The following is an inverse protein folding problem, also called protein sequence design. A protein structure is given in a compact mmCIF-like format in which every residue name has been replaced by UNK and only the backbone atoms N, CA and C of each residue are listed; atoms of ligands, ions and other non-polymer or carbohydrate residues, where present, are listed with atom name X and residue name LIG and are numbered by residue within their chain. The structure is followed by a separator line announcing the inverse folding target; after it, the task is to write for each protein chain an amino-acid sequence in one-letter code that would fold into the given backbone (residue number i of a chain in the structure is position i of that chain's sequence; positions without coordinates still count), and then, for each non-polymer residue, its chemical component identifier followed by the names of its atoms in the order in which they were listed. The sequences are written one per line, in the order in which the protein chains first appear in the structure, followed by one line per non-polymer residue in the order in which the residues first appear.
data_IF_220202333269
#
_entry.id   IF_220202333269
#
_cell.length_a   1.000
_cell.length_b   1.000
_cell.length_c   1.000
_cell.angle_alpha   90.00
_cell.angle_beta   90.00
_cell.angle_gamma   90.00
#
_symmetry.space_group_name_H-M   'P 1'
#
loop_
_entity.id
_entity.type
_entity.pdbx_description
1 polymer ?
#
# COMPACT_ATOMS: atom_id res chain seq x y z
N UNK A 1 -35.18 2.44 -10.12
CA UNK A 1 -34.20 2.50 -10.83
C UNK A 1 -33.15 1.29 -10.34
N UNK A 2 -32.57 0.80 -11.69
CA UNK A 2 -31.41 -0.24 -11.84
C UNK A 2 -29.95 -0.07 -10.95
N UNK A 3 -30.01 -0.36 -9.97
CA UNK A 3 -28.35 -0.24 -9.53
C UNK A 3 -26.85 -0.83 -10.17
N UNK A 4 -26.24 -0.14 -10.10
CA UNK A 4 -24.96 0.16 -10.97
C UNK A 4 -25.19 -0.29 -12.49
N UNK A 5 -26.65 0.53 -12.84
CA UNK A 5 -26.11 0.84 -14.58
C UNK A 5 -25.20 1.27 -15.07
N UNK A 6 -25.01 1.55 -16.74
CA UNK A 6 -24.30 2.38 -17.39
C UNK A 6 -24.01 4.22 -16.92
N UNK A 7 -25.17 4.47 -16.31
CA UNK A 7 -25.09 5.65 -15.42
C UNK A 7 -24.73 6.08 -14.13
N UNK A 8 -24.12 5.18 -13.52
CA UNK A 8 -24.03 4.62 -11.82
C UNK A 8 -22.87 6.03 -11.53
N UNK A 9 -23.38 6.60 -10.70
CA UNK A 9 -23.04 8.20 -10.06
C UNK A 9 -23.11 9.20 -10.72
N UNK A 10 -23.47 9.03 -12.10
CA UNK A 10 -23.44 9.96 -12.81
C UNK A 10 -24.94 10.74 -12.94
N UNK A 11 -25.27 11.75 -12.40
CA UNK A 11 -26.21 12.67 -11.73
C UNK A 11 -26.43 13.36 -12.82
N UNK A 12 -25.78 13.67 -13.73
CA UNK A 12 -26.41 15.02 -14.65
C UNK A 12 -25.72 14.67 -16.13
N UNK A 13 -26.27 15.41 -17.30
CA UNK A 13 -25.72 15.28 -18.30
C UNK A 13 -24.03 15.68 -18.89
N UNK A 14 -23.69 16.58 -18.51
CA UNK A 14 -22.08 16.90 -17.96
C UNK A 14 -21.64 15.99 -18.02
N UNK A 15 -21.64 15.75 -16.59
CA UNK A 15 -21.10 13.80 -15.89
C UNK A 15 -21.01 13.09 -16.82
N UNK A 16 -22.07 13.02 -17.44
CA UNK A 16 -22.27 11.41 -18.71
C UNK A 16 -21.19 11.82 -19.29
N UNK A 17 -21.43 12.85 -20.60
CA UNK A 17 -20.66 13.46 -21.21
C UNK A 17 -19.17 13.23 -21.21
N UNK A 18 -18.70 13.37 -20.32
CA UNK A 18 -17.23 13.33 -19.89
C UNK A 18 -16.58 12.18 -19.43
N UNK A 19 -17.57 11.68 -18.49
CA UNK A 19 -17.60 10.23 -18.81
C UNK A 19 -16.81 9.02 -20.16
N UNK A 20 -18.11 9.19 -20.83
CA UNK A 20 -17.93 8.88 -22.39
C UNK A 20 -16.90 9.17 -22.96
N UNK A 21 -16.21 10.28 -22.82
CA UNK A 21 -14.83 10.50 -23.10
C UNK A 21 -13.51 9.82 -22.59
N UNK A 22 -13.38 9.31 -21.34
CA UNK A 22 -12.32 9.46 -20.56
C UNK A 22 -12.70 7.78 -19.90
N UNK A 23 -13.75 6.69 -19.94
CA UNK A 23 -14.27 5.34 -19.43
C UNK A 23 -13.04 4.45 -19.94
N UNK A 24 -12.37 4.99 -21.20
CA UNK A 24 -11.76 3.94 -22.01
C UNK A 24 -10.33 3.97 -21.98
N UNK A 25 -9.74 5.44 -20.92
CA UNK A 25 -8.40 5.97 -21.10
C UNK A 25 -7.61 4.86 -20.76
N UNK A 26 -6.55 4.35 -20.60
CA UNK A 26 -5.37 3.01 -19.91
C UNK A 26 -5.67 3.78 -18.52
N UNK A 27 -5.03 2.81 -17.69
CA UNK A 27 -5.04 2.80 -15.98
C UNK A 27 -3.30 2.89 -15.74
N UNK A 28 -3.02 4.22 -15.22
CA UNK A 28 -1.44 4.19 -14.92
C UNK A 28 -1.90 4.27 -13.08
N UNK A 29 -1.80 2.77 -12.64
CA UNK A 29 -1.70 2.57 -11.32
C UNK A 29 -0.30 2.81 -10.66
N UNK A 30 0.20 3.89 -10.45
CA UNK A 30 1.30 4.52 -9.96
C UNK A 30 1.95 3.87 -8.41
N UNK A 31 1.01 3.46 -7.73
CA UNK A 31 1.35 3.41 -5.95
C UNK A 31 0.13 1.76 -5.76
N UNK A 32 0.34 0.24 -5.54
CA UNK A 32 -0.06 -0.49 -5.48
C UNK A 32 0.43 -1.43 -4.71
N UNK A 33 -0.16 -2.44 -4.02
CA UNK A 33 0.80 -3.62 -3.49
C UNK A 33 0.76 -5.12 -3.73
N UNK A 34 0.35 -4.70 -5.52
CA UNK A 34 0.28 -6.17 -6.33
C UNK A 34 1.64 -6.88 -5.76
N UNK A 35 1.74 -8.13 -6.09
CA UNK A 35 2.84 -8.99 -5.78
C UNK A 35 3.86 -8.89 -7.45
N UNK A 36 4.61 -8.78 -7.52
CA UNK A 36 5.55 -8.56 -8.86
C UNK A 36 5.95 -10.25 -8.94
N UNK A 37 6.31 -11.18 -8.06
CA UNK A 37 6.22 -12.61 -8.13
C UNK A 37 5.03 -13.04 -8.72
N UNK A 38 3.44 -12.58 -8.11
CA UNK A 38 2.20 -13.32 -8.67
C UNK A 38 1.69 -12.90 -10.51
N UNK A 39 2.82 -11.60 -10.72
CA UNK A 39 2.45 -10.95 -11.99
C UNK A 39 2.95 -11.65 -13.16
N UNK A 40 4.65 -12.10 -12.67
CA UNK A 40 5.39 -12.91 -13.09
C UNK A 40 5.16 -14.03 -13.16
N UNK A 41 4.74 -14.81 -12.55
CA UNK A 41 4.45 -16.50 -12.57
C UNK A 41 2.65 -16.73 -13.70
N UNK A 42 1.95 -15.53 -13.40
CA UNK A 42 0.65 -15.35 -13.74
C UNK A 42 -0.19 -16.78 -13.42
N UNK A 43 -0.31 -17.42 -12.64
CA UNK A 43 -0.53 -18.41 -12.08
C UNK A 43 -2.34 -18.23 -12.39
N UNK A 44 -3.29 -18.93 -12.80
CA UNK A 44 -4.51 -19.09 -13.35
C UNK A 44 -5.31 -18.57 -11.48
N UNK A 45 -5.98 -18.03 -11.09
CA UNK A 45 -6.76 -18.14 -9.79
C UNK A 45 -7.90 -19.56 -10.02
N UNK A 46 -7.54 -20.15 -8.60
CA UNK A 46 -7.74 -21.78 -8.48
C UNK A 46 -9.05 -21.57 -7.74
N UNK A 47 -9.61 -20.03 -7.16
CA UNK A 47 -10.95 -19.99 -6.29
C UNK A 47 -11.18 -18.72 -6.15
N UNK A 48 -12.52 -18.33 -6.13
CA UNK A 48 -12.95 -17.03 -5.95
C UNK A 48 -12.93 -16.85 -4.61
N UNK A 49 -12.54 -17.27 -3.38
CA UNK A 49 -11.95 -16.89 -2.35
C UNK A 49 -10.71 -16.32 -1.82
N UNK A 50 -10.00 -17.18 -2.85
CA UNK A 50 -8.29 -16.51 -2.94
C UNK A 50 -8.55 -15.12 -3.74
N UNK A 51 -8.81 -15.16 -4.73
CA UNK A 51 -9.13 -14.05 -5.30
C UNK A 51 -9.78 -13.12 -4.98
N UNK A 52 -10.24 -13.38 -4.21
CA UNK A 52 -11.78 -11.89 -3.83
C UNK A 52 -11.43 -11.54 -2.72
N UNK A 53 -11.50 -12.54 -1.71
CA UNK A 53 -11.10 -12.34 0.24
C UNK A 53 -10.06 -12.89 0.86
N UNK A 54 -8.57 -13.24 -0.10
CA UNK A 54 -7.69 -13.33 0.04
C UNK A 54 -6.93 -11.47 0.46
N UNK A 55 -7.43 -10.62 -0.04
CA UNK A 55 -7.70 -9.31 0.24
C UNK A 55 -8.16 -8.60 -0.81
N UNK A 56 -8.27 -7.00 -0.34
CA UNK A 56 -7.79 -6.03 0.99
C UNK A 56 -8.50 -6.64 1.75
N UNK A 57 -7.72 -6.03 3.46
CA UNK A 57 -8.88 -6.32 4.49
C UNK A 57 -9.78 -5.18 4.68
N UNK A 58 -10.60 -4.79 3.83
CA UNK A 58 -11.54 -4.24 4.01
C UNK A 58 -12.73 -5.10 4.25
N UNK A 59 -12.54 -6.10 3.24
CA UNK A 59 -14.09 -7.09 3.64
C UNK A 59 -13.80 -8.08 4.96
N UNK A 60 -12.56 -8.17 5.50
CA UNK A 60 -12.47 -9.24 6.74
C UNK A 60 -13.15 -8.29 7.58
N UNK A 61 -12.60 -6.59 7.63
CA UNK A 61 -13.05 -5.90 8.66
C UNK A 61 -14.66 -5.65 8.68
N UNK A 62 -15.50 -5.67 7.52
CA UNK A 62 -16.60 -5.46 7.64
C UNK A 62 -17.68 -7.19 8.38
N UNK A 63 -16.67 -8.18 7.72
CA UNK A 63 -16.98 -9.42 8.35
C UNK A 63 -16.96 -9.62 9.79
N UNK A 64 -16.26 -9.24 10.26
CA UNK A 64 -16.17 -8.90 11.42
C UNK A 64 -16.79 -7.78 12.52
N UNK A 65 -17.58 -6.56 12.13
CA UNK A 65 -18.24 -5.89 12.23
C UNK A 65 -19.73 -6.31 11.92
N UNK A 66 -19.96 -7.27 11.07
CA UNK A 66 -21.36 -7.47 10.97
C UNK A 66 -21.31 -9.12 11.81
N UNK A 67 -20.56 -9.21 12.45
CA UNK A 67 -19.94 -10.51 13.54
C UNK A 67 -19.79 -11.96 12.99
N UNK A 68 -19.60 -12.07 12.00
CA UNK A 68 -18.43 -13.26 11.22
C UNK A 68 -17.68 -13.62 12.21
N UNK A 69 -17.54 -15.04 12.80
CA UNK A 69 -16.32 -15.59 13.43
C UNK A 69 -15.13 -15.25 12.51
N UNK A 70 -13.98 -15.64 13.12
CA UNK A 70 -12.73 -15.79 12.39
C UNK A 70 -12.06 -16.83 11.89
N UNK A 71 -12.48 -17.80 12.15
CA UNK A 71 -12.35 -19.42 11.50
C UNK A 71 -12.77 -19.29 9.99
N UNK A 72 -13.70 -18.40 9.94
CA UNK A 72 -15.24 -18.16 8.55
C UNK A 72 -14.29 -16.53 7.66
N UNK A 73 -13.12 -16.04 8.21
CA UNK A 73 -12.85 -14.69 7.42
C UNK A 73 -11.09 -15.45 7.40
N UNK A 74 -10.10 -15.48 8.38
CA UNK A 74 -8.96 -15.72 7.97
C UNK A 74 -8.66 -16.87 8.78
N UNK A 75 -9.24 -17.79 9.23
CA UNK A 75 -9.00 -18.91 10.02
C UNK A 75 -9.49 -20.93 9.37
N UNK A 76 -9.52 -21.43 9.86
CA UNK A 76 -9.27 -22.32 9.14
C UNK A 76 -10.72 -23.33 8.49
N UNK A 77 -11.90 -22.49 8.03
CA UNK A 77 -13.09 -22.96 7.31
C UNK A 77 -12.88 -23.20 6.25
N UNK A 78 -13.60 -24.24 5.66
CA UNK A 78 -13.77 -24.11 3.79
C UNK A 78 -14.02 -23.04 3.07
N UNK A 79 -13.66 -22.73 1.78
CA UNK A 79 -13.86 -21.56 1.03
C UNK A 79 -15.49 -21.62 0.97
N UNK A 80 -16.21 -22.21 0.27
CA UNK A 80 -17.73 -22.01 0.31
C UNK A 80 -18.23 -21.24 1.51
N UNK A 81 -17.75 -21.75 3.21
CA UNK A 81 -18.23 -21.02 3.98
C UNK A 81 -17.74 -19.90 4.10
N UNK A 82 -16.86 -19.51 3.91
CA UNK A 82 -16.03 -17.95 4.06
C UNK A 82 -16.90 -17.01 2.88
N UNK A 83 -17.12 -17.94 1.41
CA UNK A 83 -18.24 -17.23 0.17
C UNK A 83 -18.80 -16.70 0.62
N UNK A 84 -19.82 -17.55 1.56
CA UNK A 84 -21.30 -17.71 2.17
C UNK A 84 -21.74 -16.68 3.24
N UNK A 85 -20.79 -16.33 4.02
CA UNK A 85 -19.93 -15.86 5.17
C UNK A 85 -20.22 -13.98 4.71
N UNK A 86 -19.30 -14.37 3.26
CA UNK A 86 -19.37 -12.91 2.53
C UNK A 86 -20.66 -12.09 2.22
N UNK A 87 -21.61 -13.30 1.34
CA UNK A 87 -22.23 -13.05 0.39
C UNK A 87 -23.68 -12.50 1.67
N UNK A 88 -23.94 -13.35 2.83
CA UNK A 88 -24.38 -12.67 3.85
C UNK A 88 -24.02 -11.10 4.35
N UNK A 89 -22.72 -11.17 4.56
CA UNK A 89 -22.42 -9.87 5.17
C UNK A 89 -22.49 -8.96 3.98
N UNK A 90 -22.26 -8.73 2.93
CA UNK A 90 -22.09 -7.79 1.95
C UNK A 90 -23.92 -7.41 1.41
N UNK A 91 -24.54 -8.43 1.81
CA UNK A 91 -26.16 -7.88 1.29
C UNK A 91 -26.56 -7.59 2.03
N UNK A 92 -26.15 -7.01 3.69
CA UNK A 92 -26.46 -5.72 4.77
C UNK A 92 -25.84 -4.94 4.51
N UNK A 93 -24.82 -4.56 3.57
CA UNK A 93 -23.90 -3.55 3.75
C UNK A 93 -23.98 -2.04 2.70
N UNK A 94 -25.67 -2.02 2.93
CA UNK A 94 -26.29 -1.02 2.12
C UNK A 94 -25.55 0.54 2.53
N UNK A 95 -24.88 1.44 1.26
CA UNK A 95 -24.32 2.37 1.94
C UNK A 95 -23.29 2.35 2.47
N UNK A 96 -22.26 1.09 2.66
CA UNK A 96 -20.72 0.78 2.56
C UNK A 96 -20.36 0.79 0.97
N UNK A 97 -19.32 1.71 1.13
CA UNK A 97 -18.45 1.45 -0.74
C UNK A 97 -18.56 -0.15 -1.19
N UNK A 98 -18.11 -1.41 -0.09
CA UNK A 98 -18.36 -2.40 -0.65
C UNK A 98 -19.28 -3.08 -1.13
N UNK A 99 -20.25 -2.96 -1.20
CA UNK A 99 -21.28 -2.70 -1.46
C UNK A 99 -21.24 -2.84 -2.93
N UNK A 100 -21.01 -0.93 -3.29
CA UNK A 100 -20.34 -1.23 -4.88
C UNK A 100 -19.19 -1.53 -5.25
N UNK A 101 -18.26 -1.75 -4.56
CA UNK A 101 -17.11 -2.73 -5.26
C UNK A 101 -17.39 -3.84 -5.52
N UNK A 102 -18.32 -4.68 -4.52
CA UNK A 102 -18.43 -6.31 -4.75
C UNK A 102 -19.19 -6.40 -6.09
N UNK A 103 -20.30 -5.47 -6.07
CA UNK A 103 -21.20 -5.49 -7.77
C UNK A 103 -20.49 -4.94 -9.06
N UNK A 104 -19.46 -4.12 -8.92
CA UNK A 104 -18.96 -3.68 -10.08
C UNK A 104 -18.22 -4.75 -10.25
N UNK A 105 -17.02 -5.40 -9.39
CA UNK A 105 -16.07 -6.52 -10.13
C UNK A 105 -16.65 -7.47 -10.44
N UNK A 106 -18.15 -7.62 -9.75
CA UNK A 106 -19.17 -9.21 -10.37
C UNK A 106 -19.07 -8.61 -11.73
N UNK A 107 -19.65 -7.41 -12.43
CA UNK A 107 -19.91 -7.07 -13.54
C UNK A 107 -19.03 -6.92 -14.81
N UNK A 108 -17.90 -5.87 -13.82
CA UNK A 108 -16.48 -6.09 -14.78
C UNK A 108 -15.76 -7.17 -15.26
N UNK A 109 -15.55 -8.17 -14.34
CA UNK A 109 -14.65 -9.02 -14.29
C UNK A 109 -15.40 -10.62 -14.96
N UNK A 110 -16.90 -10.50 -14.31
CA UNK A 110 -17.12 -11.75 -14.46
C UNK A 110 -18.83 -11.47 -15.41
N UNK A 111 -18.78 -10.75 -15.67
CA UNK A 111 -20.44 -9.67 -16.30
C UNK A 111 -21.86 -10.98 -16.04
N UNK A 112 -21.51 -10.63 -14.29
CA UNK A 112 -22.46 -10.67 -13.33
C UNK A 112 -23.25 -9.30 -13.29
N UNK A 113 -24.46 -8.38 -13.32
CA UNK A 113 -25.40 -8.14 -13.02
C UNK A 113 -26.05 -8.24 -11.70
N UNK A 114 -26.50 -9.54 -11.56
CA UNK A 114 -27.11 -9.85 -10.17
C UNK A 114 -26.60 -9.54 -8.61
N UNK A 115 -27.33 -8.93 -8.16
CA UNK A 115 -26.98 -8.76 -6.55
C UNK A 115 -26.86 -9.91 -5.77
N UNK A 116 -25.70 -9.97 -5.09
CA UNK A 116 -24.88 -11.04 -3.94
C UNK A 116 -25.64 -10.69 -2.68
N UNK A 117 -26.46 -11.97 -2.84
CA UNK A 117 -27.10 -12.41 -1.22
C UNK A 117 -26.94 -13.80 -0.81
N UNK A 118 -27.60 -13.94 0.09
CA UNK A 118 -27.25 -14.88 0.96
C UNK A 118 -27.77 -16.21 0.34
N UNK A 119 -29.51 -15.79 -0.22
CA UNK A 119 -29.67 -16.82 -0.74
C UNK A 119 -29.07 -17.41 -2.34
N UNK A 120 -28.34 -16.82 -3.23
CA UNK A 120 -27.98 -17.48 -3.94
C UNK A 120 -26.67 -17.30 -4.11
N UNK A 121 -25.85 -17.07 -2.65
CA UNK A 121 -24.31 -17.25 -2.61
C UNK A 121 -23.55 -18.77 -2.99
N UNK A 122 -24.41 -19.75 -2.93
CA UNK A 122 -23.93 -21.21 -3.32
C UNK A 122 -24.03 -21.01 -4.78
N UNK A 123 -24.96 -20.78 -5.42
CA UNK A 123 -24.69 -20.98 -7.35
C UNK A 123 -23.71 -20.01 -7.46
N UNK A 124 -24.03 -18.33 -6.84
CA UNK A 124 -23.32 -17.44 -7.30
C UNK A 124 -21.32 -17.93 -7.23
N UNK A 125 -21.11 -18.97 -6.09
CA UNK A 125 -19.62 -19.10 -6.09
C UNK A 125 -19.39 -20.07 -7.10
N UNK A 126 -19.95 -21.03 -7.09
CA UNK A 126 -20.11 -22.22 -8.04
C UNK A 126 -19.77 -21.77 -9.61
N UNK A 127 -20.79 -20.34 -10.06
CA UNK A 127 -20.65 -19.85 -11.97
C UNK A 127 -19.61 -19.09 -11.49
N UNK A 128 -19.01 -18.14 -10.37
CA UNK A 128 -17.56 -17.30 -10.49
C UNK A 128 -16.34 -18.28 -10.67
N UNK A 129 -16.38 -19.69 -9.75
CA UNK A 129 -15.21 -20.09 -10.36
C UNK A 129 -15.25 -21.10 -11.64
N UNK A 130 -16.21 -21.00 -11.87
CA UNK A 130 -16.54 -21.89 -13.57
C UNK A 130 -15.94 -20.52 -14.58
N UNK A 131 -16.25 -19.22 -14.14
CA UNK A 131 -15.64 -18.60 -15.09
C UNK A 131 -14.42 -17.94 -15.04
N UNK A 132 -13.65 -18.20 -13.87
CA UNK A 132 -12.19 -17.93 -13.74
C UNK A 132 -11.50 -18.90 -14.30
N UNK A 133 -12.60 -20.52 -14.18
CA UNK A 133 -11.38 -21.23 -15.18
C UNK A 133 -11.30 -21.07 -16.74
N UNK A 134 -12.60 -20.90 -17.54
CA UNK A 134 -13.23 -20.56 -18.56
C UNK A 134 -12.43 -19.50 -19.35
N UNK A 135 -12.38 -18.60 -18.18
CA UNK A 135 -11.76 -17.23 -18.97
C UNK A 135 -10.23 -17.04 -18.50
N UNK A 136 -9.70 -18.47 -18.18
CA UNK A 136 -8.35 -18.43 -17.27
C UNK A 136 -7.83 -17.21 -16.62
N UNK A 137 -8.55 -16.68 -15.41
CA UNK A 137 -8.44 -15.35 -15.27
C UNK A 137 -6.96 -15.48 -14.01
N UNK A 138 -5.81 -14.76 -14.49
CA UNK A 138 -4.62 -14.88 -13.69
C UNK A 138 -4.58 -13.44 -13.77
N UNK A 139 -3.40 -12.95 -12.88
CA UNK A 139 -3.06 -11.36 -12.58
C UNK A 139 -3.05 -10.94 -13.72
N UNK A 140 -2.12 -11.82 -15.11
CA UNK A 140 -2.01 -10.41 -16.11
C UNK A 140 -3.26 -10.52 -16.85
N UNK A 141 -4.17 -11.52 -16.83
CA UNK A 141 -5.26 -11.12 -17.65
C UNK A 141 -6.76 -10.30 -16.96
N UNK A 142 -6.52 -10.12 -15.59
CA UNK A 142 -6.92 -9.23 -14.73
C UNK A 142 -6.01 -7.94 -15.12
N UNK A 143 -4.98 -7.53 -15.41
CA UNK A 143 -4.41 -6.27 -15.48
C UNK A 143 -4.78 -5.88 -16.79
N UNK A 144 -4.54 -6.86 -17.65
CA UNK A 144 -5.20 -6.60 -19.23
C UNK A 144 -6.94 -6.06 -19.16
N UNK A 145 -7.52 -6.82 -18.90
CA UNK A 145 -8.95 -6.55 -18.84
C UNK A 145 -9.35 -5.24 -18.19
N UNK A 146 -8.60 -4.94 -17.53
CA UNK A 146 -8.56 -3.56 -16.69
C UNK A 146 -8.11 -2.36 -17.37
N UNK A 147 -7.08 -2.74 -19.10
CA UNK A 147 -6.78 -1.93 -19.47
C UNK A 147 -5.41 -0.93 -18.69
N UNK A 148 -5.02 -1.71 -17.95
CA UNK A 148 -3.61 -1.11 -17.03
C UNK A 148 -2.34 -0.91 -18.05
N UNK A 149 -1.53 -0.09 -18.02
CA UNK A 149 -0.38 0.09 -19.00
C UNK A 149 0.82 0.67 -18.00
N UNK A 150 0.60 0.86 -16.84
CA UNK A 150 1.72 0.94 -15.39
C UNK A 150 1.08 0.46 -14.13
N UNK A 151 2.16 0.03 -13.25
CA UNK A 151 2.40 -0.59 -12.56
C UNK A 151 3.44 0.04 -11.81
N UNK A 152 2.98 0.54 -10.45
CA UNK A 152 4.42 0.80 -9.43
C UNK A 152 3.83 -0.14 -7.81
N UNK A 153 4.76 -1.00 -7.59
CA UNK A 153 4.58 -2.19 -6.97
C UNK A 153 5.24 -1.30 -5.77
N UNK A 154 4.83 -1.74 -4.18
CA UNK A 154 5.69 -1.55 -3.33
C UNK A 154 7.01 -2.57 -2.62
N UNK A 155 7.74 -2.20 -2.69
CA UNK A 155 8.80 -3.13 -2.57
C UNK A 155 9.74 -2.05 -1.30
N UNK A 156 10.14 -3.45 -0.64
CA UNK A 156 11.15 -2.96 0.61
C UNK A 156 12.60 -2.79 -0.02
N UNK A 157 13.48 -1.97 0.82
CA UNK A 157 14.89 -1.49 0.09
C UNK A 157 16.31 -2.47 0.17
N UNK A 158 15.53 -3.65 0.79
CA UNK A 158 16.47 -4.52 0.31
C UNK A 158 16.41 -5.85 0.12
N UNK A 159 15.06 -6.00 -0.85
CA UNK A 159 14.58 -6.92 -1.77
C UNK A 159 15.51 -6.74 -3.31
N UNK A 160 15.97 -7.62 -3.21
CA UNK A 160 16.80 -7.92 -5.04
C UNK A 160 16.20 -7.77 -6.56
N UNK A 161 14.50 -7.95 -6.27
CA UNK A 161 14.05 -6.73 -7.20
C UNK A 161 13.67 -7.88 -8.28
N UNK A 162 14.33 -9.27 -8.35
CA UNK A 162 13.75 -10.10 -9.51
C UNK A 162 13.40 -10.39 -10.33
N UNK A 163 11.99 -10.09 -9.53
CA UNK A 163 10.74 -10.44 -10.48
C UNK A 163 10.27 -9.14 -11.42
N UNK A 164 10.85 -8.22 -11.03
CA UNK A 164 11.17 -6.40 -11.95
C UNK A 164 11.75 -7.34 -13.09
N UNK A 165 12.82 -7.73 -12.49
CA UNK A 165 14.19 -7.86 -13.85
C UNK A 165 13.33 -8.42 -14.75
N UNK A 166 12.75 -10.21 -14.19
CA UNK A 166 11.97 -10.75 -15.57
C UNK A 166 10.68 -10.16 -16.24
N UNK A 167 10.34 -9.55 -14.93
CA UNK A 167 9.10 -8.97 -16.10
C UNK A 167 9.54 -7.97 -17.05
N UNK A 168 10.36 -7.19 -16.77
CA UNK A 168 11.28 -6.12 -17.36
C UNK A 168 11.75 -6.86 -19.06
N UNK A 169 12.37 -8.23 -19.05
CA UNK A 169 12.42 -8.87 -19.68
C UNK A 169 11.69 -9.59 -20.92
N UNK A 170 10.16 -9.48 -19.88
CA UNK A 170 9.58 -10.32 -20.81
C UNK A 170 8.92 -9.98 -21.93
N UNK A 171 8.99 -10.03 -23.27
CA UNK A 171 8.40 -9.09 -24.43
C UNK A 171 7.13 -9.46 -25.03
N UNK A 172 6.62 -10.70 -23.62
CA UNK A 172 4.91 -10.91 -24.33
C UNK A 172 4.18 -9.89 -23.43
N UNK A 173 4.41 -9.58 -22.39
CA UNK A 173 3.85 -8.39 -21.50
C UNK A 173 4.06 -7.01 -21.31
N UNK A 174 3.78 -6.53 -21.60
CA UNK A 174 3.30 -5.12 -22.51
C UNK A 174 3.25 -3.52 -20.91
N UNK A 175 3.01 -3.96 -20.32
CA UNK A 175 2.45 -2.84 -18.80
C UNK A 175 3.69 -3.37 -18.07
N UNK A 176 4.53 -1.76 -18.08
CA UNK A 176 5.45 -1.37 -17.34
C UNK A 176 4.98 -1.52 -16.05
N UNK A 177 6.03 -2.50 -14.94
CA UNK A 177 6.13 -3.34 -13.90
C UNK A 177 6.89 -2.11 -13.03
N UNK A 178 7.10 -1.10 -12.22
CA UNK A 178 8.10 -0.43 -11.65
C UNK A 178 8.24 -0.68 -10.30
N UNK A 179 9.52 -0.40 -9.24
CA UNK A 179 9.51 -0.75 -8.14
C UNK A 179 9.17 0.53 -7.63
N UNK A 180 8.36 0.37 -6.40
CA UNK A 180 8.63 1.93 -5.50
C UNK A 180 9.63 1.70 -4.29
N UNK A 181 10.48 2.45 -4.24
CA UNK A 181 11.53 1.69 -2.81
C UNK A 181 10.48 2.52 -1.36
N UNK A 182 10.19 2.01 -0.56
CA UNK A 182 9.63 1.88 0.72
C UNK A 182 10.62 1.59 2.09
N UNK A 183 11.45 2.70 2.32
CA UNK A 183 11.96 1.98 3.93
C UNK A 183 11.05 2.36 5.62
N UNK A 184 10.42 1.31 5.17
CA UNK A 184 9.61 1.90 6.92
C UNK A 184 10.41 1.22 7.76
N UNK A 185 11.18 0.09 7.70
CA UNK A 185 12.37 -0.22 8.72
C UNK A 185 13.55 0.33 9.18
N UNK A 186 13.67 1.65 8.45
CA UNK A 186 14.77 2.71 8.58
C UNK A 186 14.53 3.75 10.04
N UNK A 187 12.86 3.50 10.48
CA UNK A 187 12.64 4.46 11.57
C UNK A 187 12.67 3.04 12.77
N UNK A 188 13.79 3.66 13.83
CA UNK A 188 14.14 3.28 15.01
C UNK A 188 12.82 2.51 15.93
N UNK A 189 11.64 3.18 15.55
CA UNK A 189 10.05 2.58 16.15
C UNK A 189 10.07 1.79 15.99
N UNK A 190 10.73 0.99 14.66
CA UNK A 190 10.00 -0.56 13.91
C UNK A 190 10.82 -1.45 14.47
N UNK A 191 10.27 -2.50 15.07
CA UNK A 191 10.66 -3.51 15.46
C UNK A 191 11.84 -4.06 15.25
N UNK A 192 11.88 -4.51 13.34
CA UNK A 192 12.91 -4.97 13.09
C UNK A 192 14.00 -3.69 12.70
N UNK A 193 14.06 -2.60 13.11
CA UNK A 193 15.17 -1.61 12.67
C UNK A 193 16.39 -2.70 12.60
N UNK A 194 16.71 -2.86 13.92
CA UNK A 194 18.23 -3.92 14.47
C UNK A 194 18.57 -4.77 13.10
N UNK A 195 17.74 -5.65 13.07
CA UNK A 195 17.73 -6.35 11.43
C UNK A 195 17.65 -5.91 10.60
N UNK A 196 17.42 -4.80 10.28
CA UNK A 196 17.10 -4.14 9.11
C UNK A 196 18.53 -3.44 8.68
N UNK A 197 19.15 -2.63 9.81
CA UNK A 197 20.40 -1.93 9.50
C UNK A 197 21.18 -3.39 9.55
N UNK A 198 21.45 -4.58 9.75
CA UNK A 198 22.28 -5.54 9.84
C UNK A 198 22.43 -6.43 8.53
N UNK A 199 21.07 -6.65 7.80
CA UNK A 199 20.79 -6.93 6.51
C UNK A 199 21.22 -5.47 5.54
N UNK A 200 20.78 -4.28 5.76
CA UNK A 200 21.62 -3.52 5.20
C UNK A 200 23.11 -3.09 5.08
N UNK A 201 23.33 -3.28 6.22
CA UNK A 201 25.26 -3.67 5.70
C UNK A 201 26.12 -4.30 5.07
N UNK A 202 24.99 -5.85 5.26
CA UNK A 202 25.73 -7.15 4.30
C UNK A 202 25.25 -7.11 2.68
N UNK A 203 23.67 -6.70 2.68
CA UNK A 203 23.38 -6.26 1.38
C UNK A 203 24.28 -4.97 0.59
N UNK A 204 24.84 -4.12 1.17
CA UNK A 204 25.37 -3.27 0.59
C UNK A 204 27.23 -3.30 0.51
N UNK A 205 27.32 -4.48 1.82
CA UNK A 205 28.85 -4.88 1.95
C UNK A 205 29.55 -3.42 2.71
N UNK A 206 28.66 -2.43 3.33
CA UNK A 206 29.32 -2.26 4.24
C UNK A 206 29.29 -1.96 5.60
N UNK A 207 30.43 -1.21 6.65
CA UNK A 207 29.95 -1.12 8.02
C UNK A 207 28.94 -0.05 8.17
N UNK A 208 28.32 -0.11 8.75
CA UNK A 208 27.27 0.05 9.47
C UNK A 208 27.58 1.33 11.37
N UNK A 209 28.18 2.02 11.81
CA UNK A 209 29.05 2.38 12.83
C UNK A 209 27.90 3.51 13.05
N UNK A 210 27.75 4.43 12.21
CA UNK A 210 27.19 6.32 12.17
C UNK A 210 25.94 6.22 11.28
N UNK A 211 25.24 7.31 11.66
CA UNK A 211 24.25 7.75 11.17
C UNK A 211 24.32 7.77 9.27
N UNK A 212 25.55 8.45 9.02
CA UNK A 212 26.27 8.45 7.91
C UNK A 212 26.22 7.38 6.57
N UNK A 213 26.83 6.56 7.68
CA UNK A 213 26.74 4.95 7.00
C UNK A 213 25.92 4.70 7.00
N UNK A 214 24.48 4.86 7.40
CA UNK A 214 23.01 4.09 7.31
C UNK A 214 22.72 5.26 5.98
N UNK A 215 23.23 6.82 5.54
CA UNK A 215 22.45 7.48 4.59
C UNK A 215 23.30 6.34 3.38
N UNK A 216 24.73 6.31 3.42
CA UNK A 216 25.54 5.70 2.64
C UNK A 216 24.69 4.72 1.41
N UNK A 217 24.62 3.76 2.33
CA UNK A 217 24.10 2.68 2.68
C UNK A 217 22.92 2.68 1.57
N UNK A 218 21.79 3.34 2.77
CA UNK A 218 20.29 3.55 1.67
C UNK A 218 20.42 4.77 0.46
N UNK A 219 21.80 4.82 0.48
CA UNK A 219 21.74 5.77 -1.37
C UNK A 219 22.09 4.56 -2.31
N UNK A 220 22.94 3.51 -1.91
CA UNK A 220 23.43 2.38 -2.75
C UNK A 220 22.26 1.65 -3.03
N UNK A 221 21.18 1.77 -2.05
CA UNK A 221 19.62 0.71 -2.47
C UNK A 221 19.09 1.89 -3.09
N UNK A 222 18.86 3.16 -3.04
CA UNK A 222 17.87 3.93 -3.93
C UNK A 222 18.49 3.88 -5.10
N UNK A 223 20.07 4.26 -5.50
CA UNK A 223 20.69 3.68 -6.39
C UNK A 223 20.17 2.54 -7.81
N UNK A 224 20.45 1.22 -6.77
CA UNK A 224 19.71 0.13 -7.47
C UNK A 224 18.79 0.12 -7.65
N UNK A 225 17.45 0.50 -6.84
CA UNK A 225 16.22 0.98 -7.25
C UNK A 225 16.24 1.80 -8.55
N UNK A 226 16.48 2.68 -9.11
CA UNK A 226 16.80 3.13 -10.23
C UNK A 226 17.10 2.72 -11.32
N UNK A 227 18.32 2.27 -11.26
CA UNK A 227 18.55 1.00 -11.93
C UNK A 227 17.50 0.07 -12.70
N UNK A 228 16.53 -0.56 -11.99
CA UNK A 228 15.26 -1.32 -12.11
C UNK A 228 14.17 -0.24 -12.53
N UNK A 229 14.12 0.60 -12.79
CA UNK A 229 12.79 1.22 -13.14
C UNK A 229 12.26 2.09 -12.21
N UNK A 230 12.59 2.09 -11.11
CA UNK A 230 11.99 2.89 -10.11
C UNK A 230 12.22 4.09 -10.15
N UNK A 231 10.65 4.30 -9.73
CA UNK A 231 10.42 6.19 -10.13
C UNK A 231 9.70 7.24 -8.92
N UNK A 232 9.20 6.13 -7.97
CA UNK A 232 8.38 6.93 -6.98
C UNK A 232 9.29 6.64 -5.38
N UNK A 233 9.28 6.50 -4.47
CA UNK A 233 9.25 6.17 -3.11
C UNK A 233 7.94 6.48 -2.57
N UNK A 234 7.97 5.50 -1.19
CA UNK A 234 6.72 5.76 -0.62
C UNK A 234 7.18 6.02 1.07
N UNK A 235 6.84 6.34 2.05
CA UNK A 235 7.14 6.29 3.20
C UNK A 235 5.72 6.42 3.81
N UNK A 236 5.77 6.03 4.98
CA UNK A 236 4.74 5.57 6.57
C UNK A 236 4.69 6.18 7.48
N UNK A 237 3.97 6.81 7.88
CA UNK A 237 4.16 8.18 9.19
C UNK A 237 3.20 8.14 10.03
N UNK A 238 3.17 7.52 11.61
CA UNK A 238 2.26 7.83 12.69
C UNK A 238 1.83 9.04 12.32
N UNK A 239 3.12 10.12 13.10
CA UNK A 239 2.67 11.54 13.39
C UNK A 239 4.19 12.21 12.13
N UNK A 240 3.57 13.46 11.13
CA UNK A 240 4.35 14.24 10.59
C UNK A 240 5.20 15.14 11.57
N UNK A 241 6.45 14.98 11.84
CA UNK A 241 7.51 15.67 12.83
C UNK A 241 8.53 16.62 12.46
N UNK A 242 9.10 17.42 13.03
CA UNK A 242 10.48 17.96 12.57
C UNK A 242 11.13 18.77 14.14
N UNK A 243 11.97 18.13 13.90
CA UNK A 243 13.18 18.37 15.34
C UNK A 243 14.34 18.63 14.85
N UNK A 244 15.20 20.26 15.50
CA UNK A 244 16.60 19.95 14.83
C UNK A 244 17.51 19.02 15.30
N UNK A 245 18.52 18.26 14.76
CA UNK A 245 19.38 17.49 15.47
C UNK A 245 20.88 17.30 14.89
N UNK A 246 21.76 17.06 15.38
CA UNK A 246 23.10 17.24 15.05
C UNK A 246 23.35 15.39 14.75
N UNK A 247 24.01 15.45 13.64
CA UNK A 247 24.44 14.21 12.99
C UNK A 247 25.41 13.56 14.71
N UNK A 248 25.89 14.05 15.32
CA UNK A 248 26.46 13.29 16.81
C UNK A 248 25.49 13.04 17.42
N UNK A 249 23.91 13.61 17.80
CA UNK A 249 23.23 12.72 18.43
C UNK A 249 22.39 11.69 17.16
N UNK A 250 21.77 11.73 16.15
CA UNK A 250 21.98 10.54 15.24
C UNK A 250 22.32 9.69 15.97
N UNK A 251 23.98 9.87 15.87
CA UNK A 251 25.00 8.39 16.08
C UNK A 251 24.39 8.04 17.61
N UNK A 252 24.45 9.08 18.61
CA UNK A 252 24.39 8.65 19.79
C UNK A 252 22.79 7.45 19.75
N UNK A 253 21.74 8.22 18.87
CA UNK A 253 20.72 7.60 18.73
C UNK A 253 20.88 5.86 18.02
N UNK A 254 21.33 6.18 16.99
CA UNK A 254 21.72 4.81 16.66
C UNK A 254 22.59 3.32 17.70
N UNK A 255 23.47 4.21 18.17
CA UNK A 255 24.04 3.58 19.34
C UNK A 255 23.47 2.77 20.30
N UNK A 256 22.51 3.65 20.97
CA UNK A 256 21.33 3.33 21.74
C UNK A 256 20.67 2.12 21.11
N UNK A 257 19.75 2.59 19.98
CA UNK A 257 19.11 1.61 19.12
C UNK A 257 19.92 0.11 18.93
N UNK A 258 20.73 -0.07 18.38
CA UNK A 258 21.28 -1.12 18.12
C UNK A 258 22.05 -1.76 19.45
N UNK A 259 22.33 -1.21 20.85
CA UNK A 259 22.10 -1.90 22.26
C UNK A 259 21.04 -2.50 22.58
N UNK A 260 20.02 -2.17 21.98
CA UNK A 260 18.45 -2.09 22.26
C UNK A 260 18.15 -1.64 23.73
N UNK A 261 18.67 -0.32 23.79
CA UNK A 261 18.08 0.59 24.37
C UNK A 261 16.84 1.26 24.78
N UNK A 262 16.29 1.77 25.04
CA UNK A 262 15.08 2.15 24.94
C UNK A 262 15.45 3.64 24.51
N UNK A 263 14.77 4.07 23.61
CA UNK A 263 14.72 5.47 23.04
C UNK A 263 13.34 6.87 23.70
N UNK A 264 13.68 7.52 24.07
CA UNK A 264 12.70 8.41 24.51
C UNK A 264 11.78 9.10 22.97
N UNK A 265 10.94 9.53 23.40
CA UNK A 265 9.94 9.75 22.19
C UNK A 265 10.93 11.00 21.11
N UNK A 266 11.45 12.37 22.09
CA UNK A 266 12.11 13.01 21.54
C UNK A 266 13.40 12.71 20.55
N UNK A 267 14.17 11.60 20.97
CA UNK A 267 15.53 10.90 20.23
C UNK A 267 14.46 9.67 18.94
N UNK A 268 13.53 9.84 19.10
CA UNK A 268 12.54 8.90 17.67
C UNK A 268 12.69 10.16 16.99
N UNK A 269 11.69 11.02 17.47
CA UNK A 269 11.39 12.32 16.28
C UNK A 269 12.45 13.28 15.97
N UNK A 270 13.48 12.76 16.54
CA UNK A 270 15.21 13.40 16.15
C UNK A 270 15.42 12.57 14.63
N UNK A 271 15.58 11.22 15.39
CA UNK A 271 15.95 10.25 14.28
C UNK A 271 14.92 10.11 12.95
N UNK A 272 13.60 10.89 12.84
CA UNK A 272 12.87 10.57 11.82
C UNK A 272 13.01 11.69 11.26
N UNK A 273 13.06 12.96 11.63
CA UNK A 273 13.24 14.03 10.59
C UNK A 273 14.69 14.17 10.22
N UNK A 274 16.20 13.54 10.73
CA UNK A 274 17.27 13.47 10.25
C UNK A 274 16.78 12.80 9.21
N UNK A 275 16.57 11.36 9.32
CA UNK A 275 16.42 10.54 8.11
C UNK A 275 15.49 10.61 6.90
N UNK A 276 14.27 11.20 7.16
CA UNK A 276 13.37 11.53 6.56
C UNK A 276 13.95 12.16 5.46
N UNK A 277 14.46 13.75 5.85
CA UNK A 277 15.15 14.68 5.83
C UNK A 277 16.07 14.05 4.39
N UNK A 278 17.30 13.45 5.00
CA UNK A 278 18.21 12.94 4.10
C UNK A 278 17.50 11.59 2.76
N UNK A 279 16.56 10.91 3.11
CA UNK A 279 15.61 10.25 2.37
C UNK A 279 15.36 11.13 1.08
N UNK A 280 14.91 12.54 1.53
CA UNK A 280 14.57 13.31 0.58
C UNK A 280 15.35 14.18 -0.09
N UNK A 281 16.76 14.48 0.03
CA UNK A 281 17.98 14.50 -0.36
C UNK A 281 18.07 13.62 -1.54
N UNK A 282 18.07 12.32 -1.19
CA UNK A 282 18.19 11.45 -2.38
C UNK A 282 17.72 11.18 -2.94
N UNK A 283 16.09 11.34 -2.84
CA UNK A 283 14.80 11.10 -3.73
C UNK A 283 14.96 12.20 -4.80
N UNK A 284 15.25 13.52 -4.34
CA UNK A 284 15.71 14.74 -5.18
C UNK A 284 16.80 14.00 -6.11
N UNK A 285 17.90 14.07 -5.32
CA UNK A 285 18.62 13.49 -6.12
C UNK A 285 18.94 12.73 -7.75
N UNK A 286 18.12 11.66 -7.58
CA UNK A 286 17.86 10.56 -8.36
C UNK A 286 16.65 10.33 -8.61
N UNK A 287 15.57 11.70 -8.87
CA UNK A 287 14.80 12.38 -9.77
C UNK A 287 13.28 11.81 -9.16
N UNK A 288 13.26 10.77 -8.35
CA UNK A 288 12.06 9.88 -7.87
C UNK A 288 10.61 11.14 -7.10
N UNK A 289 9.93 10.27 -7.53
CA UNK A 289 8.45 11.00 -6.62
C UNK A 289 8.11 10.41 -5.37
N UNK A 290 8.04 11.57 -4.26
CA UNK A 290 8.07 11.19 -2.93
C UNK A 290 6.78 11.01 -2.52
N UNK A 291 6.01 9.77 -2.51
CA UNK A 291 4.95 9.59 -1.59
C UNK A 291 4.87 9.80 -0.06
N UNK A 292 4.17 10.38 0.53
CA UNK A 292 4.09 10.81 2.01
C UNK A 292 2.73 10.09 2.38
N UNK A 293 2.49 8.96 3.01
CA UNK A 293 0.92 8.64 3.71
C UNK A 293 1.33 8.41 5.42
N UNK A 294 0.49 9.41 5.66
CA UNK A 294 0.57 9.68 7.21
C UNK A 294 -0.96 9.62 7.94
N UNK A 295 -0.73 9.69 8.90
CA UNK A 295 -2.21 9.65 9.96
C UNK A 295 -2.12 7.66 10.31
N UNK A 296 -1.87 6.79 10.27
CA UNK A 296 -2.11 5.78 10.63
C UNK A 296 -1.83 5.45 11.96
N UNK A 297 -3.42 4.81 12.88
CA UNK A 297 -3.06 4.56 14.22
C UNK A 297 -2.85 3.34 13.92
N UNK A 298 -1.71 2.12 14.07
CA UNK A 298 -1.65 1.00 13.59
C UNK A 298 -1.71 0.12 14.51
N UNK A 299 -2.85 -1.94 14.49
CA UNK A 299 -2.46 -2.28 15.74
C UNK A 299 -3.31 -2.22 16.93
N UNK A 300 -4.37 -1.35 16.30
CA UNK A 300 -5.15 -1.40 17.48
C UNK A 300 -5.67 -2.52 18.55
N UNK A 301 -6.01 -3.41 18.00
CA UNK A 301 -6.63 -4.84 18.28
C UNK A 301 -5.39 -5.84 19.08
N UNK A 302 -4.89 -5.90 20.08
CA UNK A 302 -3.39 -6.44 20.33
C UNK A 302 -3.62 -7.88 20.18
N UNK A 303 -5.16 -8.66 20.89
CA UNK A 303 -5.12 -9.84 20.79
C UNK A 303 -5.45 -10.40 19.18
N UNK A 304 -5.91 -9.88 18.40
CA UNK A 304 -5.91 -10.37 16.88
C UNK A 304 -4.79 -10.46 16.30
N UNK A 305 -4.03 -9.03 16.51
CA UNK A 305 -2.63 -8.36 15.75
C UNK A 305 -1.43 -9.87 16.50
N UNK A 306 -1.39 -10.40 17.86
CA UNK A 306 -0.78 -11.17 18.22
C UNK A 306 -1.07 -12.93 17.70
N UNK A 307 -2.73 -12.98 17.15
CA UNK A 307 -2.74 -14.16 16.29
C UNK A 307 -2.30 -14.12 14.15
N UNK A 308 -2.35 -12.88 13.96
CA UNK A 308 -2.74 -12.78 12.49
C UNK A 308 -1.45 -11.66 11.88
N UNK A 309 -0.66 -11.27 13.27
CA UNK A 309 0.18 -9.98 12.62
C UNK A 309 -0.13 -8.78 12.31
N UNK A 310 0.38 -8.31 11.34
CA UNK A 310 0.37 -6.43 10.72
C UNK A 310 -0.86 -6.78 9.85
N UNK A 311 -1.45 -5.66 9.38
CA UNK A 311 -2.35 -5.77 8.53
C UNK A 311 -3.51 -6.36 7.77
N UNK A 312 -3.77 -6.81 9.31
CA UNK A 312 -4.84 -7.67 9.53
C UNK A 312 -6.49 -6.71 10.04
N UNK A 313 -6.14 -5.84 9.29
CA UNK A 313 -7.84 -4.84 9.18
C UNK A 313 -7.99 -4.45 10.63
N UNK A 314 -7.19 -3.88 11.43
CA UNK A 314 -7.30 -3.44 12.93
C UNK A 314 -6.85 -2.06 12.94
N UNK A 315 -6.66 -1.51 11.72
CA UNK A 315 -5.75 0.04 11.83
C UNK A 315 -7.01 1.11 11.41
N UNK A 316 -6.24 1.88 11.82
CA UNK A 316 -7.32 3.45 12.00
C UNK A 316 -6.71 4.52 11.86
N UNK A 317 -8.00 5.28 11.99
CA UNK A 317 -7.21 6.63 11.66
C UNK A 317 -6.64 7.22 12.95
N UNK A 318 -5.52 7.98 12.91
CA UNK A 318 -5.09 8.46 14.27
C UNK A 318 -5.28 10.47 14.09
N UNK A 319 -4.87 11.22 14.96
CA UNK A 319 -4.84 12.86 15.04
C UNK A 319 -3.20 13.17 15.02
N UNK A 320 -2.81 14.09 14.96
CA UNK A 320 -1.32 15.29 15.05
C UNK A 320 -1.79 16.08 15.00
N UNK A 321 -1.46 16.83 16.64
CA UNK A 321 -1.85 18.21 17.16
C UNK A 321 -1.15 19.51 16.10
N UNK A 322 0.06 19.05 16.08
CA UNK A 322 1.24 19.71 15.36
C UNK A 322 1.85 19.91 14.10
N UNK A 323 0.54 19.11 13.09
CA UNK A 323 1.07 19.10 11.81
C UNK A 323 1.08 20.02 11.08
N UNK A 324 0.96 21.02 10.55
CA UNK A 324 0.84 22.24 10.00
C UNK A 324 2.05 22.58 10.48
N UNK A 325 2.59 23.20 11.67
CA UNK A 325 4.09 23.37 12.17
C UNK A 325 4.83 23.23 12.04
N UNK A 326 5.09 21.22 11.68
CA UNK A 326 5.88 20.44 11.46
C UNK A 326 6.34 20.65 10.01
N UNK A 327 4.82 20.24 9.05
CA UNK A 327 5.31 20.36 7.87
C UNK A 327 5.43 21.07 7.17
N UNK A 328 5.27 22.72 8.00
CA UNK A 328 5.76 24.21 7.01
C UNK A 328 7.20 23.99 7.85
N UNK A 329 7.76 23.52 8.48
CA UNK A 329 9.14 23.97 8.90
C UNK A 329 10.47 22.72 8.30
N UNK A 330 9.26 21.87 8.21
CA UNK A 330 10.15 20.41 7.03
C UNK A 330 10.40 20.97 5.42
N UNK A 331 8.93 21.49 5.05
CA UNK A 331 8.95 21.90 3.55
C UNK A 331 9.98 23.28 3.56
N UNK A 332 9.61 23.81 4.24
CA UNK A 332 10.69 25.11 4.52
C UNK A 332 12.27 24.91 4.58
N UNK A 333 12.61 23.74 5.40
CA UNK A 333 14.29 23.39 5.34
C UNK A 333 14.49 22.43 3.89
N UNK A 334 13.64 22.10 3.55
CA UNK A 334 14.02 21.08 2.20
C UNK A 334 14.20 22.56 0.62
N UNK A 335 13.19 23.54 0.95
CA UNK A 335 13.35 24.86 0.16
C UNK A 335 14.99 25.24 0.20
N UNK A 336 14.99 25.75 1.47
CA UNK A 336 16.12 26.40 1.71
C UNK A 336 17.16 26.12 1.03
N UNK A 337 17.43 24.49 1.45
CA UNK A 337 18.67 23.59 0.67
C UNK A 337 18.42 23.14 -0.46
N UNK A 338 17.63 23.82 -1.40
CA UNK A 338 17.06 23.24 -2.67
C UNK A 338 16.79 21.58 -3.28
N UNK A 339 16.61 21.41 -2.00
CA UNK A 339 16.60 19.83 -2.04
C UNK A 339 15.38 18.92 -1.79
N UNK A 340 13.94 19.94 -2.43
CA UNK A 340 12.71 19.28 -2.38
C UNK A 340 12.39 18.77 -3.07
N UNK A 341 11.99 17.01 -3.18
CA UNK A 341 11.82 16.70 -4.52
C UNK A 341 10.55 16.65 -4.91
N UNK A 342 9.57 15.77 -6.14
CA UNK A 342 9.03 15.80 -6.47
C UNK A 342 7.72 15.00 -5.08
N UNK A 343 6.90 15.78 -4.51
CA UNK A 343 5.84 15.09 -3.31
C UNK A 343 4.19 15.19 -3.70
N UNK A 344 3.77 13.85 -2.74
CA UNK A 344 2.27 13.56 -2.98
C UNK A 344 2.28 13.17 -1.41
N UNK A 345 1.23 14.21 -0.55
CA UNK A 345 0.99 13.95 0.70
C UNK A 345 -0.50 13.40 0.73
N UNK A 346 -0.07 12.27 1.76
CA UNK A 346 -2.15 11.51 1.49
C UNK A 346 -2.03 11.38 3.12
N UNK A 347 -2.93 12.30 3.18
CA UNK A 347 -3.48 11.67 4.85
C UNK A 347 -4.76 11.31 4.91
N UNK A 348 -4.36 11.04 6.28
CA UNK A 348 -5.57 9.00 6.42
C UNK A 348 -7.12 9.73 7.20
N UNK A 349 -6.81 11.21 7.67
CA UNK A 349 -8.08 11.76 8.65
C UNK A 349 -8.38 12.89 7.79
N UNK A 350 -9.40 13.27 7.00
CA UNK A 350 -10.05 14.10 6.48
C UNK A 350 -10.08 15.79 6.95
N UNK A 351 -10.03 15.64 8.09
CA UNK A 351 -9.26 17.04 9.12
C UNK A 351 -8.22 17.95 8.35
N UNK A 352 -7.22 16.89 7.76
CA UNK A 352 -6.15 17.30 7.42
C UNK A 352 -6.51 17.69 5.59
N UNK A 353 -7.35 17.41 5.38
CA UNK A 353 -7.72 18.20 3.95
C UNK A 353 -7.27 19.52 3.50
N UNK A 354 -7.66 20.64 3.91
CA UNK A 354 -7.65 22.00 4.48
C UNK A 354 -6.23 22.32 4.63
N UNK A 355 -5.78 21.79 6.08
CA UNK A 355 -4.38 22.09 6.23
C UNK A 355 -2.99 21.68 5.10
N UNK A 356 -3.44 20.47 4.34
CA UNK A 356 -2.57 20.10 3.13
C UNK A 356 -2.57 20.79 1.70
N UNK A 357 -4.11 21.41 1.80
CA UNK A 357 -4.34 22.07 0.32
C UNK A 357 -3.53 23.52 0.16
N UNK A 358 -3.99 24.06 1.34
CA UNK A 358 -3.32 25.73 1.61
C UNK A 358 -1.51 25.43 2.05
#
# INVERSE_FOLDING_TARGET
MTFNDENFMLKNEPAKRLYQKVKDQPIFDFHCHLSPKEIYEDQVFEDIVDLWLGGDHYKWRLMRAYGVPEKEITGPSDKLTKFKAWAKTVSHAYGNPLYHWSHLELKNVFGITDLLTEENAEEMYHKLNQIIHDKKLSPRKLIQMSKVNFIGTTDHPLDDLVWHEKIMQDIDFHVEVAPTFRPDEVFVEHANFNEFISRLAEVTNHEIHSFNDVVAALEERVKYFVNHGCKASDISFGEVVFEKVSQVQCDEILKKRLANQSLTQLEVRMWQSAIFKELCRLYHKYGLVTQVHFGALRNNHTQLYSKLGPDCGVDSMGEQTYLTQNLNLLLDDYAQNNQLPKMIWYNLNPIYNIPLAN
#
